data_IF_141258326467
#
_entry.id   IF_141258326467
#
_cell.length_a   1.000
_cell.length_b   1.000
_cell.length_c   1.000
_cell.angle_alpha   90.00
_cell.angle_beta   90.00
_cell.angle_gamma   90.00
#
_symmetry.space_group_name_H-M   'P 1'
#
loop_
_entity.id
_entity.type
_entity.pdbx_description
1 polymer ?
#
# COMPACT_ATOMS: atom_id res chain seq x y z
N UNK A 1 11.21 -10.45 4.26
CA UNK A 1 10.99 -9.04 4.42
C UNK A 1 11.78 -7.96 5.35
N UNK A 2 12.70 -8.97 6.15
CA UNK A 2 13.41 -8.09 7.49
C UNK A 2 13.92 -6.72 7.24
N UNK A 3 14.38 -6.12 5.84
CA UNK A 3 14.78 -4.99 5.41
C UNK A 3 13.48 -4.13 5.29
N UNK A 4 12.36 -4.47 5.11
CA UNK A 4 11.39 -3.11 4.90
C UNK A 4 11.09 -3.39 6.54
N UNK A 5 11.29 -4.31 7.23
CA UNK A 5 10.30 -3.76 8.85
C UNK A 5 11.87 -3.37 9.27
N UNK A 6 13.03 -3.29 9.07
CA UNK A 6 13.93 -2.76 9.82
C UNK A 6 13.91 -0.68 9.28
N UNK A 7 13.48 -0.54 7.80
CA UNK A 7 13.39 0.53 7.26
C UNK A 7 11.60 1.06 7.73
N UNK A 8 11.16 0.59 8.42
CA UNK A 8 9.74 1.08 8.46
C UNK A 8 10.15 1.15 10.25
N UNK A 9 10.98 0.37 11.35
CA UNK A 9 11.29 0.78 12.31
C UNK A 9 12.22 2.33 12.67
N UNK A 10 13.30 2.21 11.55
CA UNK A 10 13.83 3.23 11.54
C UNK A 10 13.10 4.51 11.40
N UNK A 11 12.36 5.02 10.59
CA UNK A 11 11.16 5.74 9.92
C UNK A 11 10.47 6.26 11.26
N UNK A 12 9.79 5.03 11.90
CA UNK A 12 9.07 5.38 13.19
C UNK A 12 9.80 6.19 14.39
N UNK A 13 11.14 5.23 14.45
CA UNK A 13 11.76 5.91 15.80
C UNK A 13 12.11 7.21 15.06
N UNK A 14 12.16 7.86 14.21
CA UNK A 14 12.85 9.25 13.26
C UNK A 14 11.21 10.24 13.00
N UNK A 15 10.29 9.56 13.63
CA UNK A 15 9.26 9.87 13.41
C UNK A 15 8.81 10.39 12.06
N UNK A 16 9.50 9.67 11.10
CA UNK A 16 9.27 9.61 9.26
C UNK A 16 7.70 9.23 8.79
N UNK A 17 7.55 9.35 7.89
CA UNK A 17 6.20 9.02 7.41
C UNK A 17 6.91 8.36 5.88
N UNK A 18 6.10 6.82 5.54
CA UNK A 18 6.42 6.41 4.69
C UNK A 18 5.62 6.12 4.05
N UNK A 19 5.81 6.53 1.98
CA UNK A 19 5.01 6.04 1.08
C UNK A 19 5.67 4.57 0.94
N UNK A 20 4.62 3.44 0.26
CA UNK A 20 5.46 2.17 -0.27
C UNK A 20 5.20 2.27 -1.49
N UNK A 21 5.62 2.19 -2.03
CA UNK A 21 5.64 2.05 -4.11
C UNK A 21 5.80 0.54 -4.45
N UNK A 22 5.10 -0.49 -4.68
CA UNK A 22 5.65 -1.56 -5.65
C UNK A 22 4.70 -2.02 -6.31
N UNK A 23 4.79 -3.35 -7.23
CA UNK A 23 3.81 -3.87 -8.42
C UNK A 23 3.05 -4.40 -8.16
N UNK A 24 3.32 -5.34 -8.04
CA UNK A 24 1.57 -5.85 -7.30
C UNK A 24 1.34 -6.29 -5.81
N UNK A 25 0.15 -6.00 -6.28
CA UNK A 25 -0.86 -5.72 -5.05
C UNK A 25 -0.81 -7.15 -3.69
N UNK A 26 -0.21 -6.84 -2.26
CA UNK A 26 -0.41 -8.08 -1.97
C UNK A 26 -1.79 -8.68 -1.43
N UNK A 27 -3.16 -8.09 -1.96
CA UNK A 27 -3.96 -9.05 -1.83
C UNK A 27 -4.30 -9.38 -3.60
N UNK A 28 -3.48 -9.51 -4.33
CA UNK A 28 -3.82 -10.21 -5.45
C UNK A 28 -3.46 -11.42 -5.35
N UNK A 29 -4.42 -11.96 -5.94
CA UNK A 29 -4.41 -13.77 -6.58
C UNK A 29 -2.75 -14.08 -6.37
N UNK A 30 -1.90 -13.43 -7.23
CA UNK A 30 -0.55 -13.62 -7.74
C UNK A 30 0.44 -13.26 -6.43
N UNK A 31 0.38 -12.67 -5.65
CA UNK A 31 1.06 -12.88 -4.26
C UNK A 31 0.71 -14.25 -3.13
N UNK A 32 1.67 -14.75 -3.21
CA UNK A 32 2.09 -16.22 -2.21
C UNK A 32 1.78 -15.79 -1.00
N UNK A 33 0.82 -16.62 -0.40
CA UNK A 33 -0.24 -16.53 0.79
C UNK A 33 0.63 -15.85 2.26
N UNK A 34 1.91 -16.45 2.04
CA UNK A 34 2.84 -16.24 3.10
C UNK A 34 3.34 -15.11 3.18
N UNK A 35 4.03 -14.62 2.18
CA UNK A 35 4.13 -13.38 1.76
C UNK A 35 3.34 -12.15 2.08
N UNK A 36 1.98 -12.43 1.71
CA UNK A 36 0.80 -11.29 1.84
C UNK A 36 0.33 -11.12 3.45
N UNK A 37 0.37 -12.42 3.89
CA UNK A 37 0.23 -12.16 5.32
C UNK A 37 1.14 -11.66 6.23
N UNK A 38 2.53 -11.76 6.15
CA UNK A 38 3.46 -11.04 6.65
C UNK A 38 3.75 -9.75 5.98
N UNK A 39 3.32 -9.43 4.71
CA UNK A 39 3.10 -7.71 4.30
C UNK A 39 1.80 -7.23 5.02
N UNK A 40 1.13 -7.83 5.31
CA UNK A 40 -0.32 -7.33 6.13
C UNK A 40 -0.17 -7.35 7.58
N UNK A 41 0.52 -7.87 8.18
CA UNK A 41 1.01 -7.42 9.47
C UNK A 41 1.91 -6.69 9.55
N UNK A 42 2.61 -6.50 8.72
CA UNK A 42 3.85 -5.08 8.85
C UNK A 42 2.77 -3.93 8.45
N UNK A 43 2.31 -4.13 7.62
CA UNK A 43 1.70 -2.96 7.56
C UNK A 43 0.52 -2.31 8.38
N UNK A 44 -0.44 -2.98 8.93
CA UNK A 44 -1.18 -3.21 10.59
C UNK A 44 -0.27 -2.73 11.67
N UNK A 45 1.02 -3.11 11.81
CA UNK A 45 1.79 -2.53 12.85
C UNK A 45 2.52 -1.29 12.63
N UNK A 46 2.72 -0.88 11.59
CA UNK A 46 3.59 0.26 11.21
C UNK A 46 2.24 1.19 10.45
N UNK A 47 0.81 1.36 11.33
CA UNK A 47 -0.36 2.10 10.47
C UNK A 47 0.03 3.31 10.52
N UNK A 48 1.04 3.69 12.13
CA UNK A 48 0.87 5.15 12.04
C UNK A 48 1.74 6.22 11.06
N UNK A 49 3.23 5.16 10.62
CA UNK A 49 4.24 5.21 9.84
C UNK A 49 4.00 5.12 8.70
N UNK A 50 3.15 4.46 8.05
CA UNK A 50 2.89 4.67 6.41
C UNK A 50 1.51 5.09 6.20
N UNK A 51 1.61 6.05 5.31
CA UNK A 51 1.12 6.97 4.88
C UNK A 51 0.18 7.18 3.63
N UNK A 52 1.06 5.92 3.17
CA UNK A 52 -0.15 5.71 1.65
C UNK A 52 0.75 4.53 0.92
N UNK A 53 0.18 3.98 -0.08
CA UNK A 53 0.40 2.51 -0.89
C UNK A 53 0.46 2.79 -1.54
N UNK A 54 0.91 2.82 -2.76
CA UNK A 54 0.83 2.71 -4.45
C UNK A 54 1.36 1.48 -5.33
N UNK A 55 0.37 1.20 -6.03
CA UNK A 55 0.86 -0.36 -6.58
C UNK A 55 -0.10 -0.11 -8.04
N UNK A 56 0.07 -1.29 -9.06
CA UNK A 56 -0.25 -1.45 -10.13
C UNK A 56 -0.53 -2.89 -10.40
N UNK A 57 -0.07 -3.62 -11.71
CA UNK A 57 -0.05 -4.84 -12.56
C UNK A 57 -1.37 -4.97 -12.86
N UNK A 58 -2.44 -4.69 -12.02
CA UNK A 58 -4.22 -5.56 -12.27
C UNK A 58 -4.61 -4.75 -13.57
N UNK A 59 -4.24 -3.35 -13.93
CA UNK A 59 -4.49 -2.55 -14.66
C UNK A 59 -5.42 -1.70 -14.83
N UNK A 60 -6.08 -2.03 -13.90
CA UNK A 60 -7.63 -1.51 -13.16
C UNK A 60 -7.67 -0.09 -12.43
N UNK A 61 -8.05 0.42 -12.47
CA UNK A 61 -8.52 1.44 -11.34
C UNK A 61 -9.13 0.76 -10.13
N UNK A 62 -8.55 0.51 -8.92
CA UNK A 62 -8.90 -0.19 -7.41
C UNK A 62 -8.33 -0.03 -6.55
N UNK A 63 -8.52 -0.48 -5.64
CA UNK A 63 -8.20 0.18 -3.93
C UNK A 63 -8.25 -0.40 -3.27
N UNK A 64 -7.57 -1.05 -2.39
CA UNK A 64 -7.91 -1.94 -1.54
C UNK A 64 -7.89 -1.43 0.07
N UNK A 65 -8.97 -1.82 1.34
CA UNK A 65 -8.93 -1.28 2.59
C UNK A 65 -8.10 -2.31 3.29
N UNK A 66 -7.16 -1.74 3.97
CA UNK A 66 -6.60 -2.68 5.15
C UNK A 66 -6.97 -2.70 6.42
N UNK A 67 -7.43 -3.57 7.47
CA UNK A 67 -8.55 -3.47 8.25
C UNK A 67 -7.41 -4.17 9.89
N UNK A 68 -8.12 -3.68 10.58
CA UNK A 68 -7.05 -4.60 12.09
C UNK A 68 -6.89 -6.27 12.12
N UNK A 69 -7.73 -6.67 11.58
CA UNK A 69 -8.45 -7.60 11.41
C UNK A 69 -8.67 -8.48 9.72
N UNK A 70 -8.06 -9.37 9.53
CA UNK A 70 -8.04 -9.49 8.37
C UNK A 70 -9.51 -10.57 8.00
N UNK A 71 -9.82 -11.34 9.18
CA UNK A 71 -10.57 -12.20 9.33
C UNK A 71 -11.96 -11.54 9.51
N UNK A 72 -11.29 -10.17 9.72
CA UNK A 72 -13.30 -9.48 10.02
C UNK A 72 -13.35 -7.84 9.48
N UNK A 73 -14.14 -8.17 8.46
CA UNK A 73 -14.39 -6.88 7.50
C UNK A 73 -15.56 -5.36 8.60
N UNK A 74 -15.92 -6.38 9.15
CA UNK A 74 -16.03 -4.77 10.38
C UNK A 74 -15.81 -4.36 11.28
N UNK A 75 -14.12 -4.66 11.55
CA UNK A 75 -12.97 -4.50 12.29
C UNK A 75 -12.37 -2.83 11.67
N UNK A 76 -11.70 -2.40 12.66
CA UNK A 76 -11.34 -1.13 12.25
C UNK A 76 -10.11 -0.78 11.16
N UNK A 77 -10.76 0.02 9.98
CA UNK A 77 -9.79 0.23 8.77
C UNK A 77 -8.35 0.78 9.49
N UNK A 78 -6.99 0.43 8.49
CA UNK A 78 -6.12 1.12 9.10
C UNK A 78 -5.14 1.41 8.23
N UNK A 79 -5.75 1.41 6.67
CA UNK A 79 -4.98 1.81 5.34
C UNK A 79 -5.44 1.61 4.67
N UNK A 80 -4.97 2.32 3.45
CA UNK A 80 -5.99 2.31 1.93
C UNK A 80 -4.38 1.85 0.97
N UNK A 81 -4.60 1.04 0.02
CA UNK A 81 -3.63 0.61 -1.08
C UNK A 81 -4.43 1.05 -2.19
N UNK A 82 -4.04 2.05 -2.98
CA UNK A 82 -4.35 2.19 -4.25
C UNK A 82 -3.52 1.78 -5.60
N UNK A 83 -4.15 1.02 -6.45
CA UNK A 83 -3.92 0.61 -7.32
C UNK A 83 -4.13 0.88 -8.76
N UNK A 84 -3.05 1.45 -9.19
CA UNK A 84 -3.36 2.92 -10.28
C UNK A 84 -3.92 1.68 -11.71
N UNK A 85 -4.55 2.88 -12.70
CA UNK A 85 -4.66 2.02 -13.84
C UNK A 85 -3.60 1.81 -14.76
N UNK A 86 -3.30 1.21 -16.08
CA UNK A 86 -2.16 1.27 -16.96
C UNK A 86 -2.29 2.26 -18.26
N UNK A 87 -1.07 2.10 -18.58
CA UNK A 87 -0.92 2.93 -19.60
C UNK A 87 -1.51 2.16 -21.00
N UNK A 88 -1.04 0.95 -21.12
CA UNK A 88 -1.53 -0.13 -21.87
C UNK A 88 -2.59 -0.45 -21.65
N UNK A 89 -3.45 -0.10 -23.40
CA UNK A 89 -5.08 -0.55 -23.30
C UNK A 89 -5.05 -2.11 -23.03
N UNK A 90 -4.20 -3.04 -22.49
CA UNK A 90 -4.10 -4.59 -22.54
C UNK A 90 -5.27 -5.62 -21.11
N UNK A 91 -5.84 -6.03 -21.50
CA UNK A 91 -7.08 -6.39 -22.57
C UNK A 91 -7.95 -5.20 -23.73
N UNK A 92 -8.73 -4.71 -22.46
CA UNK A 92 -9.81 -4.15 -22.56
C UNK A 92 -10.13 -2.68 -21.75
N UNK A 93 -8.70 -2.23 -21.81
CA UNK A 93 -8.66 -0.92 -20.70
C UNK A 93 -8.32 0.04 -21.56
N UNK A 94 -9.09 1.65 -21.98
CA UNK A 94 -8.41 2.84 -22.19
C UNK A 94 -7.37 3.43 -21.45
N UNK A 95 -6.45 3.40 -22.24
CA UNK A 95 -4.86 4.17 -21.52
C UNK A 95 -5.20 4.84 -20.22
N UNK A 96 -4.54 4.83 -19.67
CA UNK A 96 -4.99 6.21 -18.29
C UNK A 96 -3.47 6.19 -17.66
N UNK A 97 -3.44 7.18 -16.29
CA UNK A 97 -2.73 7.26 -16.01
C UNK A 97 -3.38 8.18 -14.97
N UNK A 98 -2.35 8.63 -13.49
CA UNK A 98 -3.09 9.18 -12.12
C UNK A 98 -1.90 10.22 -11.53
N UNK A 99 -2.48 11.02 -11.23
CA UNK A 99 -1.81 12.22 -10.36
C UNK A 99 -2.70 12.07 -8.83
N UNK A 100 -1.89 11.83 -8.26
CA UNK A 100 -2.09 11.79 -6.43
C UNK A 100 -1.70 13.69 -5.98
N UNK A 101 -2.37 13.80 -5.50
CA UNK A 101 -2.45 15.47 -4.26
C UNK A 101 -2.20 14.61 -2.89
N UNK A 102 -0.74 15.15 -2.37
CA UNK A 102 -0.28 14.26 -1.11
C UNK A 102 -0.25 15.64 -0.09
N UNK A 103 -0.58 15.62 1.22
CA UNK A 103 -0.08 16.81 2.25
C UNK A 103 1.63 17.01 1.71
N UNK A 104 1.84 18.35 1.79
CA UNK A 104 3.12 18.61 1.15
C UNK A 104 4.65 18.63 1.98
N UNK A 105 5.60 19.26 1.91
CA UNK A 105 6.26 19.56 2.41
C UNK A 105 6.53 20.93 3.57
N UNK A 106 6.38 21.18 4.80
CA UNK A 106 6.47 22.09 5.06
C UNK A 106 7.06 21.53 7.10
N UNK A 107 7.56 22.71 7.72
CA UNK A 107 8.15 23.12 9.01
C UNK A 107 7.91 21.91 9.76
N UNK A 108 8.47 20.74 10.19
CA UNK A 108 8.04 20.11 11.36
C UNK A 108 6.69 18.71 10.22
N UNK A 109 6.46 18.78 9.05
CA UNK A 109 6.85 17.82 8.19
C UNK A 109 8.03 16.65 7.90
#
# INVERSE_FOLDING_TARGET
>A
MTWLLEQLEDAERNGDKVHLVAHIPGGDSEALEGWAINYYNAVNRYEDTIVAQFFGHTHSEEYYVVYENPEDGKSRPTGVVYSAPSLTPYHQYNPAYRIYTIDGNYPGS
#
